data_IF_965818742955
#
_entry.id   IF_965818742955
#
_cell.length_a   1.000
_cell.length_b   1.000
_cell.length_c   1.000
_cell.angle_alpha   90.00
_cell.angle_beta   90.00
_cell.angle_gamma   90.00
#
_symmetry.space_group_name_H-M   'P 1'
#
loop_
_entity.id
_entity.type
_entity.pdbx_description
1 polymer ?
#
# COMPACT_ATOMS: atom_id res chain seq x y z
N UNK A 1 5.02 -10.05 -26.70
CA UNK A 1 4.84 -9.18 -26.90
C UNK A 1 3.30 -9.18 -26.34
N UNK A 2 2.89 -9.85 -25.95
CA UNK A 2 1.50 -9.72 -25.19
C UNK A 2 1.71 -9.29 -23.59
N UNK A 3 2.88 -9.58 -23.15
CA UNK A 3 3.19 -10.01 -21.71
C UNK A 3 2.90 -8.32 -21.25
N UNK A 4 3.59 -7.25 -21.88
CA UNK A 4 3.02 -5.86 -21.36
C UNK A 4 1.77 -5.41 -20.73
N UNK A 5 0.88 -6.02 -21.41
CA UNK A 5 -0.39 -5.58 -20.37
C UNK A 5 -0.74 -6.37 -19.17
N UNK A 6 0.16 -7.42 -19.51
CA UNK A 6 -0.37 -8.40 -17.82
C UNK A 6 0.49 -8.32 -16.80
N UNK A 7 2.08 -7.59 -16.86
CA UNK A 7 2.93 -6.63 -16.24
C UNK A 7 2.32 -5.63 -15.67
N UNK A 8 1.69 -4.87 -16.35
CA UNK A 8 1.08 -3.80 -15.78
C UNK A 8 -0.06 -3.80 -14.57
N UNK A 9 -0.46 -4.73 -15.03
CA UNK A 9 -1.66 -5.00 -14.20
C UNK A 9 -1.34 -5.63 -12.56
N UNK A 10 -0.03 -6.48 -12.95
CA UNK A 10 0.74 -6.85 -11.67
C UNK A 10 1.73 -5.64 -10.75
N UNK A 11 0.87 -4.59 -10.74
CA UNK A 11 1.30 -3.67 -9.59
C UNK A 11 0.27 -2.77 -9.32
N UNK A 12 -0.25 -2.68 -8.04
CA UNK A 12 -0.93 -2.07 -7.37
C UNK A 12 -0.63 -0.55 -6.76
N UNK A 13 -1.74 0.18 -6.45
CA UNK A 13 -1.24 1.82 -5.98
C UNK A 13 -1.87 1.63 -4.88
N UNK A 14 -1.54 1.68 -3.49
CA UNK A 14 -2.13 1.70 -2.57
C UNK A 14 -2.43 2.89 -1.27
N UNK A 15 -3.43 3.45 -1.06
CA UNK A 15 -3.31 4.40 -0.21
C UNK A 15 -3.37 4.12 1.18
N UNK A 16 -2.54 4.15 2.14
CA UNK A 16 -3.23 3.73 3.63
C UNK A 16 -2.90 5.03 4.71
N UNK A 17 -4.11 5.29 5.35
CA UNK A 17 -4.32 6.27 6.18
C UNK A 17 -4.05 5.30 7.36
N UNK A 18 -3.26 6.25 8.00
CA UNK A 18 -2.72 5.78 9.57
C UNK A 18 -2.71 6.85 10.47
N UNK A 19 -2.50 6.50 11.58
CA UNK A 19 -2.83 7.35 12.75
C UNK A 19 -1.09 8.15 12.76
N UNK A 20 -1.14 9.62 13.26
CA UNK A 20 0.76 9.90 13.06
C UNK A 20 1.34 9.74 14.05
N UNK A 21 1.47 8.73 14.56
CA UNK A 21 2.11 8.03 15.31
C UNK A 21 3.88 7.79 15.11
N UNK A 22 5.07 7.65 16.13
CA UNK A 22 6.11 7.52 16.05
C UNK A 22 6.19 5.75 15.90
N UNK A 23 7.11 5.27 14.79
CA UNK A 23 7.19 3.83 14.90
C UNK A 23 5.88 3.51 13.76
N UNK A 24 4.92 3.94 13.39
CA UNK A 24 4.05 3.33 12.97
C UNK A 24 4.44 3.14 11.60
N UNK A 25 5.47 3.75 10.20
CA UNK A 25 6.25 3.32 9.00
C UNK A 25 7.13 2.50 9.41
N UNK A 26 7.77 2.54 10.47
CA UNK A 26 8.59 1.20 11.15
C UNK A 26 7.91 -0.04 10.97
N UNK A 27 6.67 -0.41 11.81
CA UNK A 27 5.70 -1.24 11.62
C UNK A 27 5.09 -1.75 10.53
N UNK A 28 5.00 -0.86 9.50
CA UNK A 28 4.66 -1.23 8.36
C UNK A 28 5.84 -1.66 7.87
N UNK A 29 7.05 -1.32 7.67
CA UNK A 29 8.79 -1.84 6.96
C UNK A 29 8.36 -3.27 7.22
N UNK A 30 8.48 -3.06 9.30
CA UNK A 30 9.06 -4.54 9.36
C UNK A 30 7.28 -5.57 8.97
N UNK A 31 6.35 -5.34 8.38
CA UNK A 31 5.54 -6.48 8.28
C UNK A 31 5.71 -6.80 7.00
N UNK A 32 6.11 -5.40 5.84
CA UNK A 32 6.19 -6.12 4.50
C UNK A 32 7.59 -6.68 4.59
N UNK A 33 8.66 -6.80 5.30
CA UNK A 33 10.25 -7.67 5.36
C UNK A 33 9.57 -9.18 5.84
N UNK A 34 8.68 -9.19 6.54
CA UNK A 34 8.36 -10.09 7.58
C UNK A 34 7.62 -10.89 6.14
N UNK A 35 7.01 -10.40 5.88
CA UNK A 35 6.15 -11.10 5.07
C UNK A 35 6.24 -11.69 3.64
N UNK A 36 7.69 -10.96 3.00
CA UNK A 36 8.12 -11.17 1.55
C UNK A 36 7.12 -9.97 0.77
N UNK A 37 6.64 -8.86 1.10
CA UNK A 37 5.90 -8.04 0.40
C UNK A 37 7.37 -7.07 0.23
N UNK A 38 7.30 -6.58 -1.26
CA UNK A 38 7.88 -5.68 -2.08
C UNK A 38 7.39 -4.64 -2.22
N UNK A 39 7.82 -3.24 -1.64
CA UNK A 39 7.31 -2.10 -2.12
C UNK A 39 8.33 -1.18 -3.30
N UNK A 40 7.36 -1.10 -4.31
CA UNK A 40 8.59 -0.37 -5.22
C UNK A 40 8.93 0.93 -5.29
N UNK A 41 7.64 1.77 -4.69
CA UNK A 41 7.74 3.04 -4.08
C UNK A 41 6.89 3.42 -2.94
N UNK A 42 7.49 4.57 -2.35
CA UNK A 42 6.69 5.17 -1.17
C UNK A 42 6.88 6.52 -0.88
N UNK A 43 5.39 7.18 -0.46
CA UNK A 43 5.64 8.54 -0.63
C UNK A 43 4.74 8.49 1.09
N UNK A 44 5.23 9.49 1.58
CA UNK A 44 4.21 9.87 3.22
C UNK A 44 3.85 11.24 2.97
N UNK A 45 2.29 11.40 2.69
CA UNK A 45 1.86 12.67 2.91
C UNK A 45 1.35 13.08 4.33
N UNK A 46 0.77 14.25 4.61
CA UNK A 46 -0.19 14.64 5.37
C UNK A 46 -1.32 14.07 5.01
N UNK A 47 -1.83 13.47 5.83
CA UNK A 47 -3.89 13.78 5.67
C UNK A 47 -4.50 14.98 5.62
N UNK A 48 -5.72 14.61 5.42
CA UNK A 48 -6.52 15.53 5.35
C UNK A 48 -6.65 15.89 7.11
N UNK A 49 -6.88 15.16 7.86
CA UNK A 49 -7.21 15.86 9.55
C UNK A 49 -6.02 15.75 9.92
N UNK A 50 -5.60 16.39 11.23
CA UNK A 50 -4.68 16.45 12.13
C UNK A 50 -4.21 15.08 12.70
N UNK A 51 -3.42 14.30 12.95
CA UNK A 51 -3.05 13.49 13.42
C UNK A 51 -3.10 12.18 12.46
N UNK A 52 -3.65 12.19 11.38
CA UNK A 52 -3.49 11.58 10.34
C UNK A 52 -2.50 11.76 9.17
N UNK A 53 -1.85 10.50 8.88
CA UNK A 53 -1.09 10.45 7.71
C UNK A 53 -1.22 9.51 6.58
N UNK A 54 -1.04 10.08 5.79
CA UNK A 54 -1.43 8.90 4.05
C UNK A 54 0.40 8.74 3.75
N UNK A 55 -0.28 7.24 3.55
CA UNK A 55 1.46 6.39 2.79
C UNK A 55 0.59 6.02 1.41
N UNK A 56 1.01 6.50 0.04
CA UNK A 56 1.25 5.94 -0.94
C UNK A 56 2.05 5.68 -1.13
N UNK A 57 1.92 3.84 -1.64
CA UNK A 57 2.70 2.93 -1.93
C UNK A 57 2.34 1.88 -3.15
N UNK A 58 3.04 1.91 -3.84
CA UNK A 58 3.53 1.05 -5.38
C UNK A 58 3.83 -0.52 -5.03
N UNK A 59 3.10 -1.24 -5.20
CA UNK A 59 3.63 -2.93 -4.68
C UNK A 59 3.26 -3.47 -5.65
N UNK A 60 4.11 -4.31 -6.29
CA UNK A 60 3.93 -5.33 -7.19
C UNK A 60 3.34 -6.72 -7.09
N UNK A 61 2.48 -7.15 -7.47
CA UNK A 61 1.89 -8.06 -6.78
C UNK A 61 0.65 -8.19 -7.97
N UNK A 62 -0.62 -9.61 -8.29
CA UNK A 62 -1.97 -9.47 -8.38
C UNK A 62 -2.76 -9.42 -7.03
N UNK A 63 -3.71 -9.34 -7.35
CA UNK A 63 -4.95 -8.90 -6.93
C UNK A 63 -4.87 -10.18 -5.54
N UNK A 64 -4.33 -11.18 -5.64
CA UNK A 64 -4.59 -11.92 -4.27
C UNK A 64 -3.17 -11.43 -3.40
N UNK A 65 -2.38 -10.90 -4.00
CA UNK A 65 -1.39 -10.59 -3.25
C UNK A 65 -1.94 -8.96 -2.40
N UNK A 66 -2.66 -8.40 -3.47
CA UNK A 66 -3.15 -7.29 -2.97
C UNK A 66 -3.96 -7.27 -1.21
N UNK A 67 -4.95 -8.78 -1.88
CA UNK A 67 -5.80 -8.91 -0.85
C UNK A 67 -5.32 -9.50 0.49
N UNK A 68 -4.32 -10.03 0.17
CA UNK A 68 -3.57 -10.37 1.47
C UNK A 68 -2.53 -9.03 2.11
N UNK A 69 -2.39 -8.40 1.18
CA UNK A 69 -1.55 -7.08 2.04
C UNK A 69 -2.22 -6.27 3.02
N UNK A 70 -3.48 -6.20 2.10
CA UNK A 70 -4.65 -5.15 2.82
C UNK A 70 -5.16 -6.05 4.52
N UNK A 71 -4.95 -7.48 3.96
CA UNK A 71 -5.86 -7.92 5.35
C UNK A 71 -4.19 -7.84 6.78
N UNK A 72 -3.71 -7.75 5.85
CA UNK A 72 -2.32 -7.70 7.20
C UNK A 72 -1.98 -6.22 7.43
N UNK A 73 -2.25 -5.58 6.74
CA UNK A 73 -2.51 -3.80 7.40
C UNK A 73 -2.97 -3.65 8.08
N UNK A 74 -4.63 -3.96 8.05
CA UNK A 74 -5.74 -3.97 9.23
C UNK A 74 -5.66 -4.01 10.14
N UNK A 75 -4.66 -5.56 10.18
CA UNK A 75 -4.19 -6.26 11.61
C UNK A 75 -3.35 -5.07 12.59
N UNK A 76 -2.49 -3.92 12.05
CA UNK A 76 -1.79 -2.76 13.01
C UNK A 76 -2.72 -2.02 13.18
N UNK A 77 -2.72 -1.83 14.66
CA UNK A 77 -3.79 -0.82 15.04
C UNK A 77 -3.33 0.49 14.46
N UNK A 78 -2.76 1.02 14.21
CA UNK A 78 -2.54 2.34 13.66
C UNK A 78 -2.78 2.82 12.17
N UNK A 79 -3.34 1.24 11.64
CA UNK A 79 -4.00 1.86 10.35
C UNK A 79 -5.38 2.05 10.20
N UNK A 80 -5.60 3.15 9.45
CA UNK A 80 -7.33 3.11 9.41
C UNK A 80 -8.12 3.26 8.17
N UNK A 81 -7.45 3.00 7.17
CA UNK A 81 -8.06 2.96 5.94
C UNK A 81 -6.96 2.50 5.17
N UNK A 82 -7.37 1.21 3.93
CA UNK A 82 -6.63 0.66 3.24
C UNK A 82 -7.65 1.19 1.96
N UNK A 83 -7.03 1.44 0.77
CA UNK A 83 -7.46 1.83 -0.33
C UNK A 83 -7.01 1.31 -1.84
N UNK A 84 -6.99 1.00 -2.76
CA UNK A 84 -6.76 0.29 -3.93
C UNK A 84 -6.80 1.92 -5.10
N UNK A 85 -5.88 2.29 -5.35
CA UNK A 85 -5.97 3.87 -5.78
C UNK A 85 -5.81 3.12 -7.29
N UNK A 86 -5.51 1.94 -7.59
CA UNK A 86 -4.72 1.57 -9.07
C UNK A 86 -5.58 2.68 -10.46
N UNK A 87 -4.99 3.37 -10.88
CA UNK A 87 -5.36 3.94 -11.84
C UNK A 87 -5.38 3.21 -12.76
N UNK A 88 -6.82 2.46 -13.63
CA UNK A 88 -6.91 1.82 -14.62
C UNK A 88 -6.70 2.74 -16.12
N UNK A 89 -5.64 2.65 -16.89
CA UNK A 89 -5.58 3.20 -17.67
C UNK A 89 -6.71 3.52 -18.80
N UNK A 90 -7.55 4.42 -19.02
CA UNK A 90 -8.38 4.29 -19.63
C UNK A 90 -8.70 4.82 -20.78
N UNK A 91 -8.44 4.74 -21.11
CA UNK A 91 -8.26 4.98 -22.18
C UNK A 91 -9.08 4.97 -23.13
#
# INVERSE_FOLDING_TARGET
MLSEPVLAKMKHTLSVLVEDEAGVLSRIASLFARRGFNIESLAVGSGEEGGVSRITMVVPGDDRVIEQLTKQLYKLVNVLKVQDITETPCV
#
